data_IF_344591918402
#
_entry.id   IF_344591918402
#
_cell.length_a   1.000
_cell.length_b   1.000
_cell.length_c   1.000
_cell.angle_alpha   90.00
_cell.angle_beta   90.00
_cell.angle_gamma   90.00
#
_symmetry.space_group_name_H-M   'P 1'
#
loop_
_entity.id
_entity.type
_entity.pdbx_description
1 polymer ?
#
# COMPACT_ATOMS: atom_id res chain seq x y z
N UNK A 1 1.48 -25.91 -10.75
CA UNK A 1 2.76 -25.84 -10.39
C UNK A 1 3.60 -24.55 -10.72
N UNK A 2 4.18 -23.89 -10.42
CA UNK A 2 4.95 -22.57 -10.20
C UNK A 2 5.29 -22.58 -11.67
N UNK A 3 5.33 -22.43 -12.61
CA UNK A 3 6.42 -21.96 -13.36
C UNK A 3 8.56 -21.66 -13.25
N UNK A 4 8.96 -22.66 -12.79
CA UNK A 4 10.50 -22.57 -12.48
C UNK A 4 10.99 -20.96 -13.32
N UNK A 5 10.58 -21.33 -14.57
CA UNK A 5 11.03 -20.06 -15.64
C UNK A 5 9.81 -18.89 -16.00
N UNK A 6 9.88 -17.71 -15.78
CA UNK A 6 9.31 -16.49 -16.07
C UNK A 6 9.51 -15.87 -17.02
N UNK A 7 10.76 -16.43 -17.74
CA UNK A 7 11.05 -15.79 -19.70
C UNK A 7 12.19 -16.57 -19.49
N UNK A 8 12.82 -16.30 -20.50
CA UNK A 8 14.14 -16.15 -21.19
C UNK A 8 14.80 -15.08 -21.67
N UNK A 9 15.70 -13.79 -20.99
CA UNK A 9 15.91 -12.79 -21.21
C UNK A 9 17.14 -12.72 -21.56
N UNK A 10 17.34 -12.42 -22.63
CA UNK A 10 19.25 -12.03 -23.71
C UNK A 10 19.52 -10.80 -22.68
N UNK A 11 18.62 -9.29 -21.99
CA UNK A 11 19.16 -8.09 -21.93
C UNK A 11 18.96 -7.97 -20.07
N UNK A 12 19.79 -7.05 -19.68
CA UNK A 12 19.38 -7.16 -18.13
C UNK A 12 18.00 -6.06 -17.59
N UNK A 13 17.76 -5.18 -18.79
CA UNK A 13 16.59 -4.63 -18.01
C UNK A 13 15.35 -4.75 -18.35
N UNK A 14 14.44 -5.72 -19.46
CA UNK A 14 13.70 -6.96 -19.18
C UNK A 14 13.81 -7.79 -17.87
N UNK A 15 15.01 -8.11 -17.41
CA UNK A 15 15.33 -9.12 -16.24
C UNK A 15 14.68 -7.85 -14.83
N UNK A 16 15.37 -6.64 -14.75
CA UNK A 16 14.81 -5.85 -13.36
C UNK A 16 13.26 -5.48 -13.58
N UNK A 17 12.51 -5.22 -14.63
CA UNK A 17 11.43 -5.15 -14.73
C UNK A 17 10.80 -6.30 -14.72
N UNK A 18 10.86 -7.33 -14.75
CA UNK A 18 10.46 -8.13 -14.40
C UNK A 18 10.47 -8.46 -12.91
N UNK A 19 11.17 -8.52 -12.27
CA UNK A 19 12.20 -8.22 -10.79
C UNK A 19 11.00 -7.45 -9.90
N UNK A 20 11.31 -6.38 -10.55
CA UNK A 20 10.06 -4.93 -10.16
C UNK A 20 9.35 -5.21 -9.58
N UNK A 21 8.18 -6.00 -11.06
CA UNK A 21 6.66 -6.34 -10.94
C UNK A 21 6.47 -7.74 -9.75
N UNK A 22 7.56 -8.70 -10.14
CA UNK A 22 7.12 -9.82 -8.94
C UNK A 22 6.98 -9.43 -7.54
N UNK A 23 8.14 -8.17 -7.14
CA UNK A 23 8.41 -7.43 -5.70
C UNK A 23 6.87 -6.89 -5.80
N UNK A 24 6.58 -5.83 -6.44
CA UNK A 24 5.48 -5.16 -6.24
C UNK A 24 4.02 -6.46 -6.61
N UNK A 25 3.70 -7.31 -6.58
CA UNK A 25 2.80 -8.66 -6.94
C UNK A 25 3.04 -8.96 -5.36
N UNK A 26 4.07 -9.38 -4.72
CA UNK A 26 4.33 -9.92 -3.51
C UNK A 26 3.96 -8.68 -2.13
N UNK A 27 3.59 -7.59 -2.50
CA UNK A 27 3.44 -6.40 -1.31
C UNK A 27 2.11 -6.39 -1.05
N UNK A 28 1.40 -6.41 -2.37
CA UNK A 28 -0.22 -6.28 -2.66
C UNK A 28 -0.55 -7.33 -2.21
N UNK A 29 -0.42 -8.94 -2.73
CA UNK A 29 -0.88 -10.10 -2.38
C UNK A 29 -1.48 -9.69 -1.07
N UNK A 30 -0.31 -9.05 0.05
CA UNK A 30 -0.38 -9.08 1.27
C UNK A 30 -1.23 -8.31 2.11
N UNK A 31 -1.63 -7.43 1.75
CA UNK A 31 -2.50 -6.83 2.30
C UNK A 31 -3.88 -6.80 2.95
N UNK A 32 -4.10 -7.37 4.01
CA UNK A 32 -5.12 -7.65 5.10
C UNK A 32 -6.21 -6.57 4.75
N UNK A 33 -7.19 -7.56 4.60
CA UNK A 33 -8.72 -7.34 4.48
C UNK A 33 -9.14 -8.00 5.40
N UNK A 34 -10.44 -6.67 6.09
CA UNK A 34 -11.22 -7.18 7.78
C UNK A 34 -12.71 -7.23 6.59
N UNK A 35 -13.05 -7.83 7.02
CA UNK A 35 -15.29 -8.02 6.72
C UNK A 35 -16.25 -7.54 7.65
N UNK A 36 -17.11 -7.54 7.65
CA UNK A 36 -18.19 -6.82 8.72
C UNK A 36 -18.06 -5.32 9.62
N UNK A 37 -16.96 -4.93 9.21
CA UNK A 37 -16.50 -3.46 10.36
C UNK A 37 -16.91 -3.78 12.05
N UNK A 38 -16.76 -4.71 11.97
CA UNK A 38 -17.52 -5.44 13.68
C UNK A 38 -15.58 -5.84 14.33
N UNK A 39 -14.71 -6.31 13.31
CA UNK A 39 -13.13 -6.44 13.95
C UNK A 39 -12.82 -5.43 14.48
N UNK A 40 -12.65 -5.37 15.83
CA UNK A 40 -11.99 -4.95 17.15
C UNK A 40 -10.70 -3.92 16.26
N UNK A 41 -9.82 -4.89 15.23
CA UNK A 41 -8.76 -4.43 14.92
C UNK A 41 -9.63 -2.89 13.58
N UNK A 42 -10.16 -2.47 12.93
CA UNK A 42 -10.70 -1.67 11.91
C UNK A 42 -10.45 -0.28 13.20
N UNK A 43 -11.57 -0.62 14.42
CA UNK A 43 -11.20 0.33 15.64
C UNK A 43 -9.97 0.88 15.91
N UNK A 44 -9.67 0.01 16.58
CA UNK A 44 -7.68 0.34 16.87
C UNK A 44 -7.06 0.78 15.90
N UNK A 45 -7.18 0.41 14.32
CA UNK A 45 -6.30 1.30 13.36
C UNK A 45 -6.86 2.52 13.01
N UNK A 46 -8.08 3.01 13.21
CA UNK A 46 -8.71 4.53 13.26
C UNK A 46 -7.69 5.35 14.51
N UNK A 47 -8.17 4.43 15.78
CA UNK A 47 -7.51 5.12 16.79
C UNK A 47 -6.09 5.31 16.56
N UNK A 48 -5.29 4.70 16.42
CA UNK A 48 -3.79 4.75 15.78
C UNK A 48 -3.77 5.78 14.58
N UNK A 49 -4.75 5.72 13.81
CA UNK A 49 -4.25 6.62 12.60
C UNK A 49 -4.19 7.85 13.49
N UNK A 50 -5.60 8.08 14.05
CA UNK A 50 -5.71 9.33 14.96
C UNK A 50 -4.78 9.82 15.79
N UNK A 51 -3.98 9.16 16.90
CA UNK A 51 -2.35 9.04 17.92
C UNK A 51 -1.53 9.72 16.88
N UNK A 52 -1.44 8.77 15.87
CA UNK A 52 -0.40 8.95 14.68
C UNK A 52 0.02 10.32 14.16
N UNK A 53 -1.10 10.94 13.72
CA UNK A 53 -1.26 12.37 12.99
C UNK A 53 -1.36 13.48 14.20
N UNK A 54 -1.54 13.20 15.46
CA UNK A 54 -1.34 14.01 16.04
C UNK A 54 0.11 14.36 16.86
N UNK A 55 0.61 13.04 16.79
CA UNK A 55 2.04 13.52 17.26
C UNK A 55 2.91 14.45 16.78
N UNK A 56 3.84 15.49 17.34
CA UNK A 56 4.71 16.35 16.73
C UNK A 56 6.08 15.86 16.76
N UNK A 57 6.72 15.36 16.11
CA UNK A 57 7.91 14.57 15.94
C UNK A 57 9.31 16.03 15.56
N UNK A 58 10.23 15.50 15.51
CA UNK A 58 11.10 15.89 15.18
C UNK A 58 12.00 15.02 13.78
N UNK A 59 11.35 15.29 12.57
CA UNK A 59 11.46 14.78 11.38
C UNK A 59 13.10 14.38 11.06
N UNK A 60 13.98 14.81 11.45
CA UNK A 60 15.24 14.88 11.54
C UNK A 60 15.97 13.73 12.59
N UNK A 61 15.58 13.69 13.55
CA UNK A 61 15.52 12.53 14.70
C UNK A 61 14.37 11.44 14.16
N UNK A 62 13.18 11.16 13.60
CA UNK A 62 12.65 10.14 13.57
C UNK A 62 13.46 9.33 11.84
N UNK A 63 13.69 10.12 11.46
CA UNK A 63 14.54 9.43 9.92
C UNK A 63 15.39 8.76 10.46
N UNK A 64 16.33 9.76 11.19
CA UNK A 64 17.65 8.56 11.66
C UNK A 64 17.06 7.75 12.63
N UNK A 65 15.68 7.70 13.64
CA UNK A 65 15.74 6.49 13.89
C UNK A 65 14.69 5.32 13.32
N UNK A 66 14.27 5.85 12.12
CA UNK A 66 14.30 4.54 11.43
C UNK A 66 15.61 4.21 10.52
N UNK A 67 16.40 4.67 10.16
CA UNK A 67 17.62 4.45 9.53
C UNK A 67 18.62 3.48 10.42
N UNK A 68 18.70 3.93 11.80
CA UNK A 68 19.50 2.80 13.11
C UNK A 68 19.03 1.24 13.13
N UNK A 69 16.78 1.64 13.47
CA UNK A 69 16.46 0.59 13.28
C UNK A 69 16.53 -0.64 11.85
N UNK A 70 15.99 0.15 10.92
CA UNK A 70 16.64 -0.53 10.18
C UNK A 70 17.73 -0.96 9.29
N UNK A 71 19.43 -0.75 10.12
CA UNK A 71 20.76 -1.11 10.28
C UNK A 71 20.27 -2.56 10.88
N UNK A 72 19.49 -2.86 11.87
CA UNK A 72 19.51 -4.07 12.59
C UNK A 72 19.22 -4.98 11.84
N UNK A 73 18.23 -4.61 10.32
CA UNK A 73 17.63 -5.65 9.85
C UNK A 73 18.86 -6.37 8.80
N UNK A 74 18.37 -7.75 9.30
CA UNK A 74 19.27 -8.18 7.51
C UNK A 74 18.47 -8.19 6.30
N UNK A 75 17.30 -8.13 6.09
CA UNK A 75 16.59 -7.79 4.87
C UNK A 75 16.57 -6.34 4.23
N UNK A 76 17.34 -5.45 4.67
CA UNK A 76 17.26 -4.33 4.16
C UNK A 76 18.81 -4.02 3.57
N UNK A 77 18.80 -3.67 2.27
CA UNK A 77 20.09 -3.15 1.55
C UNK A 77 20.75 -1.61 2.27
N UNK A 78 21.77 -1.46 2.68
CA UNK A 78 22.32 -0.42 3.11
C UNK A 78 22.51 0.69 2.75
N UNK A 79 22.78 0.63 1.56
CA UNK A 79 22.39 1.95 0.53
C UNK A 79 21.20 2.34 0.55
N UNK A 80 20.15 1.51 0.08
CA UNK A 80 18.35 2.09 0.03
C UNK A 80 18.25 2.64 2.00
N UNK A 81 19.06 2.44 2.84
CA UNK A 81 18.75 3.01 4.07
C UNK A 81 19.79 4.55 4.01
N UNK A 82 20.92 4.25 4.07
CA UNK A 82 21.26 5.78 3.39
C UNK A 82 21.10 6.88 2.55
N UNK A 83 20.04 6.28 1.49
CA UNK A 83 19.46 6.72 0.27
C UNK A 83 18.45 7.76 0.94
N UNK A 84 17.35 7.02 1.71
CA UNK A 84 16.39 7.28 2.54
C UNK A 84 17.08 8.81 3.65
N UNK A 85 18.29 8.37 4.51
CA UNK A 85 18.31 9.18 5.89
C UNK A 85 18.97 10.42 4.47
N UNK A 86 19.30 10.56 3.77
CA UNK A 86 20.29 11.43 2.68
C UNK A 86 19.26 12.62 2.21
N UNK A 87 18.31 11.88 1.23
CA UNK A 87 17.69 12.15 0.71
C UNK A 87 16.01 12.50 0.37
N UNK A 88 15.72 12.25 2.10
CA UNK A 88 14.08 11.68 2.47
C UNK A 88 13.30 13.06 1.77
N UNK A 89 13.65 14.63 2.24
CA UNK A 89 13.12 15.36 2.37
C UNK A 89 13.59 15.95 0.49
N UNK A 90 14.21 15.18 -0.12
CA UNK A 90 14.50 15.87 -1.99
C UNK A 90 13.62 15.14 -2.53
N UNK A 91 12.50 14.44 -2.05
CA UNK A 91 11.38 13.21 -2.75
C UNK A 91 9.91 13.87 -1.93
N UNK A 92 8.52 13.77 -2.56
CA UNK A 92 7.73 13.77 -1.83
C UNK A 92 7.00 12.71 -1.10
N UNK A 93 6.33 12.05 -0.27
CA UNK A 93 5.97 11.01 0.68
C UNK A 93 5.73 10.05 -0.46
N UNK A 94 4.45 10.80 -1.34
CA UNK A 94 4.25 9.79 -2.72
C UNK A 94 4.71 9.13 -3.39
N UNK A 95 6.48 10.10 -3.80
CA UNK A 95 7.76 9.70 -4.39
C UNK A 95 8.17 8.16 -3.91
N UNK A 96 8.43 8.75 -2.45
CA UNK A 96 8.78 7.62 -1.63
C UNK A 96 7.95 6.04 -1.08
N UNK A 97 6.81 6.34 -1.43
CA UNK A 97 5.51 5.30 -1.28
C UNK A 97 5.88 4.09 -2.38
N UNK A 98 5.75 5.16 -3.84
CA UNK A 98 5.69 4.44 -5.22
C UNK A 98 7.27 3.76 -5.65
N UNK A 99 8.05 4.97 -5.17
CA UNK A 99 9.56 3.95 -5.42
C UNK A 99 10.21 2.87 -5.11
N UNK A 100 10.52 2.17 -5.99
CA UNK A 100 11.54 1.21 -5.55
C UNK A 100 12.42 1.23 -4.42
N UNK A 101 12.02 1.31 -3.12
CA UNK A 101 12.27 1.11 -1.50
C UNK A 101 12.36 0.56 -1.22
N UNK A 102 12.74 0.63 0.43
CA UNK A 102 11.81 -0.55 1.63
C UNK A 102 11.08 0.30 1.86
N UNK A 103 10.61 1.76 1.35
CA UNK A 103 9.47 2.34 2.79
C UNK A 103 8.31 1.32 2.24
N UNK A 104 7.94 1.19 1.49
CA UNK A 104 6.71 0.77 0.70
C UNK A 104 6.69 -1.04 1.31
N UNK A 105 7.44 -1.86 0.96
CA UNK A 105 7.32 -2.98 2.12
C UNK A 105 7.33 -2.77 3.40
N UNK A 106 8.14 -2.41 3.63
CA UNK A 106 7.61 -2.52 5.30
C UNK A 106 6.94 -1.82 6.06
N UNK A 107 6.35 -0.34 5.18
CA UNK A 107 4.79 0.14 5.67
C UNK A 107 3.69 -1.11 5.30
N UNK A 108 3.56 -1.64 4.30
CA UNK A 108 2.94 -2.82 4.67
C UNK A 108 2.65 -3.92 5.20
N UNK A 109 4.15 -4.26 5.35
CA UNK A 109 4.32 -5.17 6.43
C UNK A 109 4.15 -4.49 7.84
N UNK A 110 4.34 -3.67 8.34
CA UNK A 110 3.98 -3.05 9.91
C UNK A 110 2.34 -2.78 9.88
N UNK A 111 2.12 -2.16 8.83
CA UNK A 111 -0.01 -2.21 9.21
C UNK A 111 -0.85 -3.68 8.75
N UNK A 112 0.03 -4.70 7.79
CA UNK A 112 -0.22 -5.60 8.27
C UNK A 112 -0.34 -6.56 9.79
N UNK A 113 0.92 -6.84 9.75
CA UNK A 113 1.19 -7.84 10.90
C UNK A 113 0.31 -7.22 12.15
N UNK A 114 0.60 -5.52 12.20
CA UNK A 114 -0.04 -4.98 13.31
C UNK A 114 1.63 -4.55 14.71
N UNK A 115 2.50 -4.40 13.77
CA UNK A 115 3.79 -4.39 14.50
C UNK A 115 3.63 -3.01 14.30
N UNK A 116 4.03 -2.71 16.00
CA UNK A 116 3.96 -1.51 16.86
C UNK A 116 5.49 -0.96 16.45
N UNK A 117 6.50 -1.68 16.43
CA UNK A 117 7.98 -1.14 16.71
C UNK A 117 7.79 -0.70 15.08
N UNK A 118 7.65 -1.14 14.05
CA UNK A 118 7.66 -0.69 12.43
C UNK A 118 6.70 0.53 12.36
N UNK A 119 5.03 0.35 12.88
CA UNK A 119 4.41 1.36 12.91
C UNK A 119 4.62 2.63 13.99
N UNK A 120 5.78 2.71 14.96
CA UNK A 120 6.06 3.74 15.54
C UNK A 120 6.98 4.81 15.01
N UNK A 121 8.32 3.46 14.17
CA UNK A 121 9.59 3.95 13.59
C UNK A 121 9.00 4.64 12.09
N UNK A 122 7.69 4.34 11.88
CA UNK A 122 7.71 4.83 10.43
C UNK A 122 5.90 6.10 10.76
N UNK A 123 5.78 6.33 11.64
CA UNK A 123 4.91 6.94 12.08
C UNK A 123 4.88 8.42 11.78
N UNK A 124 6.19 9.60 11.01
CA UNK A 124 5.98 10.42 10.65
C UNK A 124 6.49 9.87 9.33
N UNK A 125 6.59 8.73 8.69
CA UNK A 125 6.33 8.31 7.27
C UNK A 125 4.71 8.75 7.05
N UNK A 126 4.08 7.78 7.89
CA UNK A 126 2.60 7.78 7.53
C UNK A 126 1.43 9.40 7.96
N UNK A 127 2.14 9.61 8.62
CA UNK A 127 1.79 11.48 8.47
C UNK A 127 1.96 11.81 7.46
N UNK A 128 3.47 11.98 6.82
CA UNK A 128 3.63 13.19 5.85
C UNK A 128 2.93 12.50 4.76
N UNK A 129 2.71 10.74 4.14
CA UNK A 129 2.12 10.54 3.34
C UNK A 129 0.48 10.59 3.32
N UNK A 130 -0.03 10.67 4.34
CA UNK A 130 -1.57 10.92 4.95
C UNK A 130 -1.74 12.72 4.44
N UNK A 131 -1.19 13.84 4.95
CA UNK A 131 -1.04 15.39 4.54
C UNK A 131 -1.19 15.48 3.49
N UNK A 132 0.61 14.72 2.69
CA UNK A 132 0.31 14.88 1.05
C UNK A 132 -0.86 14.29 0.23
N UNK A 133 -1.20 13.35 0.46
CA UNK A 133 -2.68 13.11 -0.21
C UNK A 133 -3.43 13.73 -0.21
N UNK A 134 -3.77 14.32 1.71
CA UNK A 134 -4.66 15.22 1.96
C UNK A 134 -4.70 16.40 1.07
N UNK A 135 -3.69 16.66 1.03
CA UNK A 135 -3.43 18.30 0.17
C UNK A 135 -3.57 18.07 -1.10
N UNK A 136 -3.45 16.96 -1.77
CA UNK A 136 -3.52 16.64 -3.38
C UNK A 136 -4.87 16.39 -3.36
N UNK A 137 -5.78 15.63 -2.47
CA UNK A 137 -6.80 15.48 -2.81
C UNK A 137 -7.74 16.99 -2.77
N UNK A 138 -7.60 17.65 -2.08
CA UNK A 138 -8.16 19.28 -2.10
C UNK A 138 -7.60 20.22 -2.97
N UNK A 139 -6.18 19.73 -3.82
CA UNK A 139 -5.80 20.39 -4.49
C UNK A 139 -6.47 19.81 -6.04
N UNK A 140 -7.01 18.96 -5.70
CA UNK A 140 -8.04 18.36 -7.28
C UNK A 140 -8.98 18.11 -6.94
N UNK A 141 -9.95 18.58 -6.31
CA UNK A 141 -11.22 18.49 -5.87
C UNK A 141 -11.93 18.97 -7.36
N UNK A 142 -11.89 20.34 -7.50
CA UNK A 142 -12.41 20.66 -8.65
C UNK A 142 -12.35 20.58 -10.18
N UNK A 143 -11.05 18.93 -10.46
CA UNK A 143 -11.05 18.82 -11.80
C UNK A 143 -11.35 17.43 -11.78
N UNK A 144 -12.19 16.84 -10.39
CA UNK A 144 -11.62 15.68 -10.23
C UNK A 144 -13.82 14.70 -11.02
N UNK A 145 -14.02 13.99 -11.33
CA UNK A 145 -15.53 13.66 -11.90
C UNK A 145 -15.90 12.83 -10.43
N UNK A 146 -17.40 13.22 -10.69
CA UNK A 146 -18.53 12.88 -9.21
C UNK A 146 -18.58 11.71 -9.08
N UNK A 147 -18.33 10.82 -10.15
CA UNK A 147 -17.66 9.75 -9.87
C UNK A 147 -16.98 9.46 -10.48
N UNK A 148 -16.10 8.20 -10.62
CA UNK A 148 -15.24 7.22 -11.21
C UNK A 148 -15.37 5.91 -10.74
N UNK A 149 -14.73 4.93 -11.88
CA UNK A 149 -14.25 3.67 -11.27
C UNK A 149 -12.79 3.57 -10.98
N UNK A 150 -12.09 2.57 -9.93
CA UNK A 150 -10.61 2.70 -10.11
C UNK A 150 -10.70 0.55 -9.95
N UNK A 151 -9.62 0.44 -10.27
CA UNK A 151 -9.17 -0.97 -10.22
C UNK A 151 -8.03 -1.89 -9.56
N UNK A 152 -8.38 -2.73 -8.67
CA UNK A 152 -7.39 -3.28 -7.53
C UNK A 152 -7.22 -4.72 -7.63
N UNK A 153 -5.93 -5.51 -8.20
CA UNK A 153 -5.72 -6.83 -8.31
C UNK A 153 -4.92 -7.13 -7.11
N UNK A 154 -5.65 -7.89 -6.28
CA UNK A 154 -4.66 -8.55 -5.36
C UNK A 154 -5.27 -10.32 -5.21
N UNK A 155 -4.15 -11.03 -4.57
CA UNK A 155 -4.62 -12.55 -4.15
C UNK A 155 -5.21 -12.24 -2.90
N UNK A 156 -6.28 -13.20 -2.44
CA UNK A 156 -6.88 -13.75 -1.40
C UNK A 156 -6.59 -14.95 -0.80
N UNK A 157 -5.98 -15.27 0.27
CA UNK A 157 -6.24 -16.99 0.76
C UNK A 157 -7.70 -16.59 0.53
N UNK A 158 -7.78 -18.35 0.58
CA UNK A 158 -9.25 -19.10 0.19
C UNK A 158 -9.81 -19.35 1.35
N UNK A 159 -9.45 -18.92 3.03
CA UNK A 159 -10.06 -18.73 3.65
C UNK A 159 -10.83 -17.44 3.62
N UNK A 160 -9.95 -16.22 3.63
CA UNK A 160 -10.53 -14.95 3.55
C UNK A 160 -11.17 -14.74 2.51
N UNK A 161 -11.71 -15.25 0.98
CA UNK A 161 -12.37 -14.89 0.27
C UNK A 161 -13.82 -16.19 0.22
N UNK A 162 -13.93 -17.30 1.39
CA UNK A 162 -15.10 -17.81 1.35
C UNK A 162 -15.78 -16.86 2.85
N UNK A 163 -14.61 -15.90 3.77
CA UNK A 163 -15.12 -14.97 4.41
C UNK A 163 -16.11 -14.06 3.52
N UNK A 164 -15.18 -13.29 2.78
CA UNK A 164 -16.22 -12.56 1.81
C UNK A 164 -17.31 -12.89 1.14
N UNK A 165 -17.13 -14.26 0.89
CA UNK A 165 -18.47 -14.91 -0.19
C UNK A 165 -19.31 -14.80 0.51
N UNK A 166 -19.69 -14.90 2.20
CA UNK A 166 -20.58 -14.46 3.01
C UNK A 166 -21.02 -13.82 3.60
N UNK A 167 -20.05 -12.45 3.52
CA UNK A 167 -20.72 -11.32 3.88
C UNK A 167 -21.01 -10.52 2.43
N UNK A 168 -21.57 -11.06 1.68
CA UNK A 168 -22.08 -10.15 0.11
C UNK A 168 -22.75 -9.37 1.06
N UNK A 169 -22.89 -7.66 0.51
CA UNK A 169 -23.72 -6.73 0.91
C UNK A 169 -23.53 -6.37 1.77
N UNK A 170 -21.61 -6.70 2.46
CA UNK A 170 -21.57 -6.22 4.07
C UNK A 170 -20.61 -5.27 3.48
N UNK A 171 -19.85 -4.55 5.04
CA UNK A 171 -18.90 -3.68 4.56
C UNK A 171 -17.24 -4.62 4.31
N UNK A 172 -16.36 -3.96 4.10
CA UNK A 172 -15.48 -4.21 3.72
C UNK A 172 -14.21 -3.43 4.32
N UNK A 173 -13.26 -2.79 4.86
CA UNK A 173 -12.28 -2.61 5.22
C UNK A 173 -10.65 -2.74 5.04
N UNK A 174 -9.74 -1.87 4.40
CA UNK A 174 -8.75 -2.09 4.50
C UNK A 174 -7.48 -1.18 5.22
N UNK A 175 -6.54 -2.11 6.36
CA UNK A 175 -6.03 -0.93 7.35
C UNK A 175 -4.60 -0.51 6.94
N UNK A 176 -4.71 -0.76 5.78
CA UNK A 176 -3.30 -0.05 4.40
C UNK A 176 -3.61 0.92 3.81
N UNK A 177 -2.94 1.73 3.00
CA UNK A 177 -2.63 3.08 2.04
C UNK A 177 -3.23 1.89 1.12
N UNK A 178 -3.90 2.56 -0.02
CA UNK A 178 -4.80 1.79 -1.15
C UNK A 178 -4.38 2.35 -2.55
N UNK A 179 -3.26 1.96 -3.39
CA UNK A 179 -3.16 1.95 -4.53
C UNK A 179 -4.11 0.99 -5.77
N UNK A 180 -4.60 2.08 -6.61
CA UNK A 180 -5.57 1.32 -7.63
C UNK A 180 -5.03 2.14 -8.95
N UNK A 181 -5.60 1.85 -9.77
CA UNK A 181 -5.46 1.63 -11.21
C UNK A 181 -6.83 2.43 -11.70
N UNK A 182 -7.34 3.61 -12.56
CA UNK A 182 -8.00 3.29 -13.93
C UNK A 182 -8.47 2.37 -15.17
N UNK A 183 -6.97 1.66 -15.26
CA UNK A 183 -6.95 0.56 -16.35
C UNK A 183 -7.18 -0.77 -15.47
N UNK A 184 -8.50 -1.29 -16.10
CA UNK A 184 -8.52 -2.36 -15.54
C UNK A 184 -7.14 -3.61 -15.66
N UNK A 185 -7.15 -3.79 -16.84
CA UNK A 185 -5.83 -4.17 -17.47
C UNK A 185 -4.31 -4.16 -16.11
N UNK A 186 -4.23 -3.27 -15.77
CA UNK A 186 -3.12 -3.35 -14.81
C UNK A 186 -3.43 -3.89 -13.80
N UNK A 187 -4.73 -3.88 -13.14
CA UNK A 187 -4.73 -4.60 -11.72
C UNK A 187 -5.14 -6.13 -12.41
N UNK A 188 -5.89 -6.45 -13.26
CA UNK A 188 -5.93 -7.68 -13.63
C UNK A 188 -4.63 -8.69 -14.34
N UNK A 189 -3.84 -7.57 -14.94
CA UNK A 189 -2.30 -8.78 -15.42
C UNK A 189 -1.12 -8.94 -14.41
N UNK A 190 -0.97 -7.33 -13.85
CA UNK A 190 -0.09 -7.39 -12.59
C UNK A 190 -0.62 -8.39 -11.47
N UNK A 191 -1.45 -7.89 -11.11
CA UNK A 191 -1.81 -8.42 -9.81
C UNK A 191 -2.64 -9.62 -9.96
N UNK A 192 -4.06 -9.92 -10.39
CA UNK A 192 -4.73 -10.79 -10.55
C UNK A 192 -4.88 -11.95 -10.62
N UNK A 193 -4.06 -11.92 -12.02
CA UNK A 193 -3.54 -13.47 -12.75
C UNK A 193 -2.24 -14.42 -12.10
N UNK A 194 -1.27 -13.36 -11.84
CA UNK A 194 -0.35 -13.75 -10.90
C UNK A 194 -0.75 -14.27 -10.12
N UNK A 195 -1.49 -14.22 -8.83
CA UNK A 195 -1.98 -14.80 -7.89
C UNK A 195 -2.48 -15.87 -8.11
N UNK A 196 -3.25 -16.06 -9.14
CA UNK A 196 -3.94 -17.85 -9.75
C UNK A 196 -2.69 -18.70 -9.56
N UNK A 197 -1.38 -18.46 -10.04
CA UNK A 197 -0.40 -19.37 -9.69
C UNK A 197 -0.02 -19.96 -8.16
N UNK A 198 -0.55 -19.60 -7.21
CA UNK A 198 -0.18 -19.91 -5.83
C UNK A 198 -1.82 -20.80 -5.47
N UNK A 199 -1.79 -22.01 -5.39
CA UNK A 199 -2.65 -23.03 -5.02
C UNK A 199 -3.49 -22.86 -4.13
N UNK A 200 -3.31 -21.86 -2.84
CA UNK A 200 -4.51 -21.67 -1.36
C UNK A 200 -4.06 -20.20 -1.69
N UNK A 201 -4.32 -18.93 -2.71
CA UNK A 201 -5.02 -18.17 -3.30
C UNK A 201 -5.99 -18.25 -4.54
N UNK A 202 -6.84 -17.10 -4.29
CA UNK A 202 -7.67 -16.69 -5.15
C UNK A 202 -7.55 -15.20 -5.97
N UNK A 203 -7.08 -14.76 -6.77
CA UNK A 203 -6.85 -13.55 -7.60
C UNK A 203 -8.43 -13.22 -7.51
N UNK A 204 -8.22 -12.18 -6.58
CA UNK A 204 -9.16 -11.10 -7.10
C UNK A 204 -9.23 -9.61 -7.52
N UNK A 205 -10.00 -9.20 -8.71
CA UNK A 205 -10.55 -7.78 -8.91
C UNK A 205 -11.15 -7.43 -8.62
N UNK A 206 -10.83 -6.69 -7.42
CA UNK A 206 -11.81 -5.42 -6.80
C UNK A 206 -12.15 -4.11 -7.64
N UNK A 207 -13.33 -4.16 -7.90
CA UNK A 207 -13.98 -2.72 -8.99
C UNK A 207 -14.38 -1.61 -8.18
N UNK A 208 -13.82 -0.51 -7.50
CA UNK A 208 -14.69 0.28 -6.79
C UNK A 208 -15.10 1.41 -7.56
N UNK A 209 -15.51 1.88 -7.21
CA UNK A 209 -16.94 3.07 -7.35
C UNK A 209 -16.60 4.53 -6.23
N UNK A 210 -16.19 5.04 -6.67
CA UNK A 210 -15.36 6.13 -6.02
C UNK A 210 -16.70 7.04 -6.01
N UNK A 211 -17.39 7.92 -4.92
CA UNK A 211 -18.25 8.93 -5.31
C UNK A 211 -17.72 9.99 -4.47
N UNK A 212 -17.46 10.80 -4.79
CA UNK A 212 -16.22 12.50 -4.25
C UNK A 212 -17.28 12.93 -2.78
N UNK A 213 -18.42 12.85 -3.36
CA UNK A 213 -19.21 13.65 -2.77
C UNK A 213 -19.19 12.92 -1.02
N UNK A 214 -19.25 11.53 -1.24
CA UNK A 214 -19.17 10.76 -0.18
C UNK A 214 -17.82 10.54 0.72
N UNK A 215 -16.70 10.82 0.06
CA UNK A 215 -15.35 10.83 0.16
C UNK A 215 -15.16 11.94 0.88
N UNK A 216 -15.61 13.42 0.72
CA UNK A 216 -15.77 14.52 1.08
C UNK A 216 -16.20 14.94 2.65
N UNK A 217 -17.53 13.85 2.99
CA UNK A 217 -18.22 14.22 3.91
C UNK A 217 -17.77 13.31 5.18
N UNK A 218 -17.01 11.56 4.97
CA UNK A 218 -16.24 10.67 5.45
C UNK A 218 -14.78 11.32 5.74
N UNK A 219 -14.05 12.04 5.05
CA UNK A 219 -12.66 12.32 5.36
C UNK A 219 -11.59 11.27 4.91
N UNK A 220 -12.03 11.13 4.23
CA UNK A 220 -11.44 10.09 3.16
C UNK A 220 -10.61 10.19 1.85
N UNK A 221 -9.43 11.17 2.23
CA UNK A 221 -8.55 11.64 1.36
C UNK A 221 -8.41 10.32 0.22
N UNK A 222 -8.44 11.07 -0.95
CA UNK A 222 -7.21 10.01 -2.36
C UNK A 222 -6.89 11.23 -2.83
N UNK A 223 -5.47 10.49 -3.49
CA UNK A 223 -4.81 11.87 -4.82
C UNK A 223 -4.56 10.63 -6.12
N UNK A 224 -5.55 11.54 -7.01
CA UNK A 224 -5.21 10.39 -8.58
C UNK A 224 -3.37 11.13 -8.51
N UNK A 225 -2.64 10.48 -8.81
CA UNK A 225 -1.18 10.16 -9.19
C UNK A 225 -0.46 9.99 -10.33
N UNK A 226 0.16 11.00 -10.78
CA UNK A 226 0.54 10.85 -12.54
C UNK A 226 2.07 10.02 -12.11
N UNK A 227 2.34 8.79 -12.89
CA UNK A 227 3.52 8.11 -12.93
C UNK A 227 4.58 8.81 -13.99
#
# INVERSE_FOLDING_TARGET
TIPKVKGVYTAIKPICQALEIDRQRCDQAMIPVSFNGLDPLFMYTQLLKEALLDIEDDDKKSIKDLADYCCEQDDIPEDQIKQVEREYRNHTPIWWYTAETFIYPMLNRGLRQMDVDIILKMGFFIRHLHNHITQLHQEQQGSMPTKFQVFRGQGLSMEDFEKMKKTEGGLMSFNNFLSTSHKRTISLDNFVRPATNNPSSVGILFVMNIDTAICMKSSTPFAEVSK
#
